data_IF_475287578897
#
_entry.id   IF_475287578897
#
_cell.length_a   1.000
_cell.length_b   1.000
_cell.length_c   1.000
_cell.angle_alpha   90.00
_cell.angle_beta   90.00
_cell.angle_gamma   90.00
#
_symmetry.space_group_name_H-M   'P 1'
#
loop_
_entity.id
_entity.type
_entity.pdbx_description
1 polymer ?
#
# COMPACT_ATOMS: atom_id res chain seq x y z
N UNK A 1 -1.90 -17.17 -4.32
CA UNK A 1 -0.42 -16.60 -4.34
C UNK A 1 -0.40 -16.29 -2.57
N UNK A 2 0.00 -17.06 -1.54
CA UNK A 2 -0.03 -16.94 -0.44
C UNK A 2 1.08 -15.41 -0.04
N UNK A 3 0.29 -14.71 1.39
CA UNK A 3 0.67 -13.21 1.46
C UNK A 3 2.54 -13.59 1.68
N UNK A 4 3.13 -14.25 2.20
CA UNK A 4 4.04 -14.49 2.02
C UNK A 4 4.83 -14.13 1.06
N UNK A 5 4.40 -14.28 0.03
CA UNK A 5 5.16 -14.71 -1.46
C UNK A 5 4.60 -13.02 -2.28
N UNK A 6 3.86 -12.46 -1.55
CA UNK A 6 3.21 -10.90 -2.07
C UNK A 6 3.89 -10.45 -1.74
N UNK A 7 4.49 -10.42 -0.15
CA UNK A 7 5.48 -9.50 0.30
C UNK A 7 6.68 -9.52 -0.08
N UNK A 8 7.42 -10.82 -0.55
CA UNK A 8 8.42 -10.39 -1.44
C UNK A 8 8.61 -9.72 -2.73
N UNK A 9 7.61 -10.10 -3.39
CA UNK A 9 7.65 -9.33 -4.93
C UNK A 9 6.98 -7.90 -4.47
N UNK A 10 6.36 -7.22 -3.39
CA UNK A 10 6.40 -6.26 -2.87
C UNK A 10 7.22 -5.26 -2.28
N UNK A 11 8.13 -5.90 -1.37
CA UNK A 11 9.17 -4.94 -0.82
C UNK A 11 10.68 -5.53 -1.85
N UNK A 12 10.66 -6.56 -2.55
CA UNK A 12 11.75 -6.45 -3.74
C UNK A 12 11.27 -5.02 -4.83
N UNK A 13 10.24 -4.90 -5.37
CA UNK A 13 10.01 -4.11 -6.46
C UNK A 13 9.95 -2.15 -5.54
N UNK A 14 9.27 -2.06 -3.89
CA UNK A 14 9.02 -0.72 -3.19
C UNK A 14 10.41 -0.63 -2.65
N UNK A 15 11.49 -1.21 -2.37
CA UNK A 15 12.79 -1.13 -1.89
C UNK A 15 13.89 -0.71 -2.77
N UNK A 16 13.71 -1.51 -4.04
CA UNK A 16 14.55 -0.68 -5.20
C UNK A 16 14.05 0.70 -5.98
N UNK A 17 12.76 0.83 -5.99
CA UNK A 17 12.16 2.00 -6.67
C UNK A 17 12.18 3.55 -5.84
N UNK A 18 12.20 3.03 -4.29
CA UNK A 18 11.88 4.02 -3.46
C UNK A 18 13.00 3.82 -2.44
N UNK A 19 13.67 3.62 -2.71
CA UNK A 19 14.96 3.46 -2.20
C UNK A 19 15.85 5.23 -2.38
N UNK A 20 15.80 6.12 -2.81
CA UNK A 20 15.90 7.55 -2.83
C UNK A 20 15.24 8.05 -2.21
N UNK A 21 13.82 7.65 -1.44
CA UNK A 21 12.79 8.57 -1.17
C UNK A 21 13.23 8.07 0.48
N UNK A 22 14.07 6.84 0.99
CA UNK A 22 14.92 6.46 1.97
C UNK A 22 13.64 5.43 2.47
N UNK A 23 13.05 4.44 1.79
CA UNK A 23 12.47 3.50 1.94
C UNK A 23 13.42 2.70 2.89
N UNK A 24 12.27 2.36 4.26
CA UNK A 24 12.75 1.38 5.20
C UNK A 24 11.99 0.13 5.74
N UNK A 25 10.55 -0.05 5.12
CA UNK A 25 9.78 -1.55 4.95
C UNK A 25 8.45 -1.18 4.32
N UNK A 26 8.21 -2.35 4.18
CA UNK A 26 6.53 -2.30 3.83
C UNK A 26 5.70 -3.21 4.56
N UNK A 27 4.55 -2.71 4.87
CA UNK A 27 3.18 -3.25 5.57
C UNK A 27 2.58 -4.32 4.41
N UNK A 28 2.11 -5.25 4.56
CA UNK A 28 1.17 -5.74 3.11
C UNK A 28 0.28 -6.97 3.78
N UNK A 29 -1.12 -6.44 3.60
CA UNK A 29 -2.42 -6.98 3.94
C UNK A 29 -3.18 -6.99 2.71
N UNK A 30 -3.87 -8.23 3.31
CA UNK A 30 -4.84 -8.93 2.27
C UNK A 30 -6.15 -8.65 3.48
N UNK A 31 -7.28 -7.69 2.44
CA UNK A 31 -8.47 -7.22 2.66
C UNK A 31 -9.48 -7.52 2.27
N UNK A 32 -10.74 -7.21 2.37
CA UNK A 32 -11.76 -7.66 1.52
C UNK A 32 -12.70 -6.62 0.98
N UNK A 33 -12.45 -6.15 -0.14
CA UNK A 33 -13.61 -4.80 -0.60
C UNK A 33 -14.61 -5.14 -0.33
N UNK A 34 -15.80 -4.17 -0.30
CA UNK A 34 -16.86 -3.45 -0.26
C UNK A 34 -17.97 -5.12 -1.35
N UNK A 35 -17.38 -5.51 -2.39
CA UNK A 35 -17.89 -6.30 -3.18
C UNK A 35 -17.58 -7.86 -2.49
N UNK A 36 -16.82 -7.82 -1.81
CA UNK A 36 -16.15 -9.36 -0.82
C UNK A 36 -14.74 -9.90 -2.14
N UNK A 37 -14.45 -9.06 -2.51
CA UNK A 37 -13.28 -9.52 -3.13
C UNK A 37 -11.71 -9.24 -2.19
N UNK A 38 -11.28 -9.98 -2.73
CA UNK A 38 -9.57 -9.85 -2.08
C UNK A 38 -8.54 -8.59 -2.27
N UNK A 39 -8.37 -8.06 -1.72
CA UNK A 39 -7.56 -6.86 -1.60
C UNK A 39 -6.11 -7.02 -1.56
N UNK A 40 -4.85 -6.41 -1.69
CA UNK A 40 -3.62 -6.26 -1.35
C UNK A 40 -3.38 -4.92 -0.74
N UNK A 41 -3.48 -4.47 0.09
CA UNK A 41 -3.13 -3.12 0.79
C UNK A 41 -1.89 -3.20 1.32
N UNK A 42 -0.99 -1.94 0.65
CA UNK A 42 0.52 -1.83 1.20
C UNK A 42 0.87 -0.48 1.36
N UNK A 43 0.90 -0.90 2.98
CA UNK A 43 1.63 0.81 3.17
C UNK A 43 3.21 0.43 3.01
N UNK A 44 3.96 1.42 2.59
CA UNK A 44 4.97 1.86 2.52
C UNK A 44 6.15 2.94 3.39
N UNK A 45 6.65 3.03 4.33
CA UNK A 45 7.25 3.37 4.99
C UNK A 45 8.77 4.15 4.82
N UNK A 46 8.39 5.45 4.66
CA UNK A 46 9.65 6.18 3.68
C UNK A 46 9.90 7.22 4.61
N UNK A 47 11.28 7.74 4.49
CA UNK A 47 11.84 8.64 5.17
C UNK A 47 11.23 10.12 4.57
N UNK A 48 10.94 10.21 3.35
CA UNK A 48 10.29 11.77 2.89
C UNK A 48 9.22 11.36 1.78
N UNK A 49 8.76 12.07 1.38
CA UNK A 49 7.74 11.54 0.58
C UNK A 49 7.65 11.50 -0.68
N UNK A 50 7.33 10.73 -1.38
CA UNK A 50 7.18 10.81 -2.71
C UNK A 50 6.84 11.61 -3.39
N UNK A 51 7.62 12.62 -4.03
CA UNK A 51 6.67 13.72 -4.76
C UNK A 51 5.88 13.45 -6.27
N UNK A 52 6.24 12.48 -6.84
CA UNK A 52 5.75 12.72 -8.25
C UNK A 52 4.61 11.16 -7.85
N UNK A 53 3.60 11.31 -7.79
CA UNK A 53 2.41 10.33 -7.85
C UNK A 53 2.68 9.48 -8.33
N UNK A 54 3.13 9.75 -9.97
CA UNK A 54 3.56 8.38 -11.29
C UNK A 54 4.56 7.74 -10.69
N UNK A 55 5.62 8.01 -10.30
CA UNK A 55 6.47 6.97 -9.40
C UNK A 55 5.83 5.81 -8.80
N UNK A 56 4.69 6.54 -7.82
CA UNK A 56 3.96 5.29 -7.24
C UNK A 56 2.88 4.56 -8.06
N UNK A 57 2.32 5.42 -8.80
CA UNK A 57 1.89 4.27 -9.79
C UNK A 57 2.11 3.26 -10.91
N UNK A 58 3.14 3.80 -11.19
CA UNK A 58 4.49 2.98 -11.92
C UNK A 58 4.55 1.65 -11.03
N UNK A 59 4.92 2.12 -9.87
CA UNK A 59 5.60 0.70 -8.79
C UNK A 59 4.20 0.10 -8.69
N UNK A 60 3.31 0.43 -8.12
CA UNK A 60 1.50 -0.47 -8.34
C UNK A 60 1.76 -1.43 -9.31
N UNK A 61 1.99 -0.70 -10.90
CA UNK A 61 2.10 -1.50 -11.82
C UNK A 61 3.15 -2.25 -12.05
N UNK A 62 3.99 -2.32 -11.83
CA UNK A 62 5.12 -3.19 -11.57
C UNK A 62 5.23 -4.31 -10.69
N UNK A 63 3.74 -3.93 -9.77
CA UNK A 63 4.12 -4.87 -8.42
C UNK A 63 2.75 -5.60 -8.88
N UNK A 64 1.88 -5.47 -9.37
CA UNK A 64 0.93 -6.10 -10.55
C UNK A 64 0.78 -6.80 -11.27
N UNK A 65 2.27 -6.22 -12.41
CA UNK A 65 2.53 -7.14 -13.80
C UNK A 65 3.80 -8.43 -13.03
N UNK A 66 4.16 -8.19 -11.75
CA UNK A 66 4.75 -9.32 -11.21
C UNK A 66 4.03 -10.57 -10.96
N UNK A 67 3.06 -9.79 -9.99
CA UNK A 67 1.90 -10.80 -9.24
C UNK A 67 1.46 -11.90 -10.24
N UNK A 68 0.98 -11.04 -11.33
CA UNK A 68 -0.12 -11.33 -12.42
C UNK A 68 0.86 -12.45 -12.94
N UNK A 69 1.86 -12.57 -13.40
CA UNK A 69 2.98 -13.54 -13.60
C UNK A 69 2.77 -14.92 -12.88
N UNK A 70 2.75 -14.28 -11.81
CA UNK A 70 3.11 -15.61 -10.78
C UNK A 70 0.93 -16.17 -10.57
N UNK A 71 0.08 -15.60 -11.37
CA UNK A 71 -0.93 -15.75 -11.34
C UNK A 71 -2.25 -15.59 -10.18
N UNK A 72 -1.59 -14.21 -9.49
CA UNK A 72 -2.39 -13.42 -8.77
C UNK A 72 -3.26 -12.10 -9.19
N UNK A 73 -4.04 -12.21 -9.56
CA UNK A 73 -5.16 -11.27 -10.00
C UNK A 73 -5.68 -10.31 -9.18
N UNK A 74 -5.61 -9.67 -8.14
CA UNK A 74 -5.95 -9.41 -6.97
C UNK A 74 -5.54 -7.96 -7.35
N UNK A 75 -6.52 -6.31 -6.60
CA UNK A 75 -5.90 -5.37 -7.00
C UNK A 75 -4.96 -4.98 -5.86
N UNK A 76 -4.13 -3.95 -5.83
CA UNK A 76 -3.00 -3.45 -5.55
C UNK A 76 -3.11 -1.99 -4.86
N UNK A 77 -3.28 -1.91 -3.65
CA UNK A 77 -3.27 -0.72 -3.31
C UNK A 77 -2.29 0.25 -2.48
N UNK A 78 -1.26 1.22 -2.85
CA UNK A 78 -0.49 1.55 -2.12
C UNK A 78 -0.77 3.03 -1.85
N UNK A 79 -0.17 3.02 -0.36
CA UNK A 79 -0.36 4.41 0.41
C UNK A 79 1.35 4.70 0.79
N UNK A 80 1.65 5.62 0.87
CA UNK A 80 2.82 5.82 1.74
C UNK A 80 3.20 6.76 2.90
N UNK A 81 3.61 6.11 3.73
CA UNK A 81 3.76 6.63 4.97
C UNK A 81 5.03 7.32 5.44
N UNK A 82 5.43 8.83 5.79
CA UNK A 82 6.38 9.28 6.06
C UNK A 82 6.35 9.87 7.11
N UNK A 83 7.40 10.68 7.86
CA UNK A 83 7.37 11.77 9.24
C UNK A 83 6.46 12.62 8.20
N UNK A 84 5.15 13.63 9.21
CA UNK A 84 4.45 14.46 8.49
C UNK A 84 3.09 13.85 7.96
N UNK A 85 3.01 12.81 7.22
CA UNK A 85 2.05 12.15 6.25
C UNK A 85 0.83 12.64 6.86
N UNK A 86 0.06 13.35 6.59
CA UNK A 86 -1.14 13.33 7.57
C UNK A 86 -2.09 12.06 7.54
N UNK A 87 -1.51 11.39 8.48
CA UNK A 87 -2.72 10.29 8.80
C UNK A 87 -3.71 10.40 9.49
N UNK A 88 -4.79 11.01 8.27
CA UNK A 88 -5.68 10.38 8.03
C UNK A 88 -6.11 8.86 7.84
N UNK A 89 -5.56 8.25 8.90
CA UNK A 89 -6.34 7.10 9.25
C UNK A 89 -8.26 7.39 9.85
N UNK A 90 -9.29 6.75 8.84
CA UNK A 90 -10.33 7.11 9.19
C UNK A 90 -10.49 6.99 11.13
N UNK A 91 -10.34 7.99 11.44
CA UNK A 91 -11.50 8.32 12.96
C UNK A 91 -12.90 7.62 12.52
N UNK A 92 -12.95 6.76 12.56
CA UNK A 92 -14.18 6.38 12.89
C UNK A 92 -15.19 7.32 13.20
N UNK A 93 -16.18 7.74 12.62
CA UNK A 93 -17.33 8.36 13.06
C UNK A 93 -17.55 7.99 14.26
N UNK A 94 -17.00 8.12 15.03
CA UNK A 94 -18.00 7.36 16.78
C UNK A 94 -18.46 8.93 16.71
N UNK A 95 -19.88 8.12 16.95
CA UNK A 95 -21.23 8.31 17.30
C UNK A 95 -21.01 10.38 17.35
N UNK A 96 -21.71 11.02 17.54
CA UNK A 96 -21.97 12.25 17.71
C UNK A 96 -22.89 12.31 19.43
N UNK A 97 -22.55 12.47 20.18
CA UNK A 97 -23.14 12.23 21.78
C UNK A 97 -23.86 13.62 21.82
N UNK A 98 -25.62 13.55 21.31
CA UNK A 98 -26.71 14.79 21.51
C UNK A 98 -26.34 15.47 22.48
N UNK A 99 -26.81 16.97 21.84
CA UNK A 99 -27.40 17.60 23.14
C UNK A 99 -27.33 19.02 22.23
N UNK A 100 -28.67 19.48 21.64
CA UNK A 100 -29.23 20.89 22.08
C UNK A 100 -30.21 20.91 21.38
#
# INVERSE_FOLDING_TARGET
>A
MNLSQVKEVVTGVLSQRLAKNGYSSADVKVEEDFDGEEIIRVTVHLARPVDDTGELYDSVGEIRTRLQKEGDKRYVFLRQDFPGADNFGGEDEESAPGTH
#
